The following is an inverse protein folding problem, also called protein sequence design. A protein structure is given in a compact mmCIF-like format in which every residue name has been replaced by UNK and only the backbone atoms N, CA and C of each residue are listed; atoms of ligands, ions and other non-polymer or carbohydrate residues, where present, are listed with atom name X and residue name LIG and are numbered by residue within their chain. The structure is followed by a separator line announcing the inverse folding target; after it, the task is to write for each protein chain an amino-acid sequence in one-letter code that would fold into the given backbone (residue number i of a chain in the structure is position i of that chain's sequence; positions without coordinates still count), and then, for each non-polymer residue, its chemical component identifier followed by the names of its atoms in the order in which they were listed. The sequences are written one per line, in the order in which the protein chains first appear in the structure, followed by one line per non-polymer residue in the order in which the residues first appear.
data_IF_351589379205
#
_entry.id   IF_351589379205
#
_cell.length_a   1.000
_cell.length_b   1.000
_cell.length_c   1.000
_cell.angle_alpha   90.00
_cell.angle_beta   90.00
_cell.angle_gamma   90.00
#
_symmetry.space_group_name_H-M   'P 1'
#
loop_
_entity.id
_entity.type
_entity.pdbx_description
1 polymer ?
#
# COMPACT_ATOMS: atom_id res chain seq x y z
N UNK A 1 2.31 -5.03 -11.35
CA UNK A 1 0.72 -5.01 -10.16
C UNK A 1 1.26 -4.12 -9.11
N UNK A 2 0.02 -3.14 -8.80
CA UNK A 2 0.81 -2.39 -7.42
C UNK A 2 0.48 -3.01 -6.21
N UNK A 3 1.08 -2.67 -5.38
CA UNK A 3 1.28 -3.41 -3.59
C UNK A 3 0.30 -1.52 -3.20
N UNK A 4 -0.62 -2.09 -2.34
CA UNK A 4 -1.21 -0.76 -1.53
C UNK A 4 -0.12 -0.99 -0.10
N UNK A 5 0.44 0.39 0.27
CA UNK A 5 0.80 1.18 1.33
C UNK A 5 0.34 1.84 1.79
N UNK A 6 0.55 1.62 3.08
CA UNK A 6 -0.16 2.86 4.34
C UNK A 6 0.51 3.47 4.65
N UNK A 7 0.95 5.09 4.95
CA UNK A 7 1.97 5.95 5.56
C UNK A 7 1.11 5.52 7.20
N UNK A 8 2.20 5.40 7.81
CA UNK A 8 1.83 5.18 9.60
C UNK A 8 2.19 6.87 10.13
N UNK A 9 2.51 7.49 9.80
CA UNK A 9 2.29 8.50 10.14
C UNK A 9 0.86 9.49 9.93
N UNK A 10 0.13 9.62 8.54
CA UNK A 10 -0.52 10.39 8.26
C UNK A 10 -1.85 9.93 7.25
N UNK A 11 -1.86 8.09 7.77
CA UNK A 11 -2.39 7.05 7.09
C UNK A 11 -2.66 7.36 5.91
N UNK A 12 -2.23 7.90 4.85
CA UNK A 12 -2.25 8.42 3.76
C UNK A 12 -2.08 7.15 2.89
N UNK A 13 -3.23 6.30 1.91
CA UNK A 13 -3.21 5.16 1.08
C UNK A 13 -2.36 5.35 -0.01
N UNK A 14 -1.88 4.73 -0.77
CA UNK A 14 -0.84 5.11 -2.19
C UNK A 14 -0.42 3.14 -2.72
N UNK A 15 -0.79 3.15 -3.71
CA UNK A 15 0.22 1.92 -4.42
C UNK A 15 1.70 2.19 -5.15
N UNK A 16 2.01 1.13 -5.17
CA UNK A 16 3.46 1.21 -5.41
C UNK A 16 3.53 0.12 -6.65
N UNK A 17 3.88 0.59 -7.57
CA UNK A 17 4.22 -0.39 -9.04
C UNK A 17 5.49 -0.32 -9.20
N UNK A 18 6.29 -1.62 -8.82
CA UNK A 18 7.59 -2.30 -8.55
C UNK A 18 6.85 -3.68 -9.35
N UNK A 19 8.07 -4.52 -10.29
CA UNK A 19 8.62 -5.66 -10.58
C UNK A 19 8.66 -7.06 -9.64
N UNK A 20 9.03 -6.45 -8.60
CA UNK A 20 9.78 -7.46 -7.49
C UNK A 20 8.16 -7.54 -6.16
N UNK A 21 8.33 -9.05 -5.56
CA UNK A 21 7.70 -9.27 -4.25
C UNK A 21 8.09 -8.43 -3.06
N UNK A 22 7.19 -8.00 -2.65
CA UNK A 22 7.49 -7.51 -1.22
C UNK A 22 6.96 -7.82 0.14
N UNK A 23 6.24 -8.66 -0.53
CA UNK A 23 4.75 -9.45 0.59
C UNK A 23 5.26 -10.08 1.61
N UNK A 24 7.05 -10.55 1.80
CA UNK A 24 7.47 -11.46 2.93
C UNK A 24 7.92 -10.09 3.61
N UNK A 25 7.64 -8.48 3.61
CA UNK A 25 8.31 -7.62 4.49
C UNK A 25 7.00 -6.89 4.93
N UNK A 26 7.54 -6.41 5.88
CA UNK A 26 5.52 -6.15 6.88
C UNK A 26 6.10 -4.67 7.08
N UNK A 27 6.86 -3.82 6.62
CA UNK A 27 7.13 -2.88 6.33
C UNK A 27 7.86 -2.08 5.36
N UNK A 28 7.64 -0.55 4.76
CA UNK A 28 8.74 -0.12 3.80
C UNK A 28 8.93 0.98 3.92
N UNK A 29 10.27 1.74 3.83
CA UNK A 29 10.44 2.77 4.55
C UNK A 29 10.82 3.34 2.96
N UNK A 30 9.71 4.77 2.93
CA UNK A 30 9.88 5.19 1.36
C UNK A 30 8.49 6.56 1.63
N UNK A 31 9.01 7.79 0.58
CA UNK A 31 8.62 9.18 0.45
C UNK A 31 6.89 9.12 1.11
N UNK A 32 6.52 9.14 1.41
CA UNK A 32 5.37 10.03 1.84
C UNK A 32 4.31 11.45 1.16
N UNK A 33 4.13 11.33 0.55
CA UNK A 33 3.65 12.92 -0.29
C UNK A 33 2.76 13.67 0.11
N UNK A 34 2.33 13.17 1.80
CA UNK A 34 1.34 13.75 1.81
C UNK A 34 2.02 14.57 3.27
N UNK A 35 3.02 13.56 3.93
CA UNK A 35 4.14 14.07 5.21
C UNK A 35 5.02 14.83 4.71
N UNK A 36 5.42 14.90 3.37
CA UNK A 36 6.91 15.18 2.59
C UNK A 36 7.97 14.72 3.12
N UNK A 37 8.06 13.86 3.70
CA UNK A 37 9.04 13.12 4.30
C UNK A 37 9.11 12.06 4.16
N UNK A 38 10.41 11.19 4.40
CA UNK A 38 10.14 9.42 4.57
C UNK A 38 9.51 9.17 5.49
N UNK A 39 8.82 8.11 5.72
CA UNK A 39 8.11 7.47 6.68
C UNK A 39 7.82 6.12 6.75
N UNK A 40 7.98 5.29 7.78
CA UNK A 40 7.46 3.87 7.57
C UNK A 40 5.87 3.66 7.12
N UNK A 41 5.84 3.21 6.02
CA UNK A 41 4.99 2.51 5.57
C UNK A 41 4.51 0.85 6.04
N UNK A 42 3.16 0.69 6.37
CA UNK A 42 2.65 -0.41 6.30
C UNK A 42 2.58 -0.79 4.72
N UNK A 43 2.88 -2.52 4.87
CA UNK A 43 2.21 -3.06 3.09
C UNK A 43 0.82 -4.41 3.84
N UNK A 44 0.19 -3.37 3.29
CA UNK A 44 -1.31 -3.66 3.47
C UNK A 44 -1.37 -5.20 2.56
N UNK A 45 -1.85 -5.14 1.71
CA UNK A 45 -1.91 -6.09 0.41
C UNK A 45 -2.07 -6.12 -1.01
N UNK A 46 -2.03 -7.17 -1.23
CA UNK A 46 -1.64 -7.66 -3.11
C UNK A 46 -3.06 -7.12 -3.72
N UNK A 47 -3.26 -5.89 -4.02
CA UNK A 47 -4.89 -5.67 -5.27
C UNK A 47 -4.51 -7.31 -6.60
N UNK A 48 -4.86 -8.19 -6.01
CA UNK A 48 -5.84 -8.62 -7.11
C UNK A 48 -6.69 -8.41 -7.71
N UNK A 49 -7.11 -7.74 -8.87
CA UNK A 49 -8.57 -7.05 -8.91
C UNK A 49 -9.49 -7.91 -9.25
N UNK A 50 -10.01 -9.22 -8.34
CA UNK A 50 -10.54 -10.02 -8.24
C UNK A 50 -12.00 -9.60 -6.73
N UNK A 51 -13.09 -9.49 -7.10
CA UNK A 51 -14.46 -9.30 -6.25
C UNK A 51 -14.57 -7.50 -6.17
N UNK A 52 -14.63 -6.88 -7.19
CA UNK A 52 -16.56 -5.92 -6.93
C UNK A 52 -17.43 -6.97 -7.10
N UNK A 53 -17.67 -7.59 -6.22
CA UNK A 53 -18.96 -8.22 -6.32
C UNK A 53 -19.17 -9.19 -4.85
N UNK A 54 -20.09 -8.16 -3.69
CA UNK A 54 -20.95 -8.16 -2.86
C UNK A 54 -20.68 -7.49 -1.76
N UNK A 55 -21.49 -6.41 -1.34
CA UNK A 55 -22.83 -6.35 -0.94
C UNK A 55 -23.25 -5.61 -1.18
N UNK A 56 -24.32 -5.21 -2.29
CA UNK A 56 -25.45 -3.84 -1.85
C UNK A 56 -26.54 -4.64 -2.46
N UNK A 57 -27.49 -5.60 -1.02
CA UNK A 57 -28.55 -6.10 -1.32
C UNK A 57 -29.67 -5.64 -0.07
#
# INVERSE_FOLDING_TARGET
MPWKLKCNECNTTWELDISFDIGKQKHLYIYCKTCKRNTLNDILEYYENDEKEANDK
#
